data_IF_479162520474
#
_entry.id   IF_479162520474
#
_cell.length_a   1.000
_cell.length_b   1.000
_cell.length_c   1.000
_cell.angle_alpha   90.00
_cell.angle_beta   90.00
_cell.angle_gamma   90.00
#
_symmetry.space_group_name_H-M   'P 1'
#
loop_
_entity.id
_entity.type
_entity.pdbx_description
1 polymer ?
#
# COMPACT_ATOMS: atom_id res chain seq x y z
N UNK A 1 9.11 -13.43 5.08
CA UNK A 1 8.62 -12.66 4.24
C UNK A 1 7.95 -12.55 3.34
N UNK A 2 7.18 -12.31 3.10
CA UNK A 2 6.19 -12.28 2.15
C UNK A 2 6.76 -11.90 0.99
N UNK A 3 6.73 -12.51 -0.38
CA UNK A 3 6.76 -12.40 -1.43
C UNK A 3 6.09 -11.87 -2.54
N UNK A 4 6.64 -11.79 -3.86
CA UNK A 4 8.26 -10.86 -4.20
C UNK A 4 8.43 -9.63 -3.33
N UNK A 5 9.74 -9.81 -2.96
CA UNK A 5 10.83 -8.70 -2.51
C UNK A 5 11.13 -7.57 -3.31
N UNK A 6 10.72 -6.31 -3.04
CA UNK A 6 11.29 -5.06 -3.49
C UNK A 6 12.95 -5.18 -4.54
N UNK A 7 13.26 -4.86 -3.45
CA UNK A 7 14.70 -4.60 -4.37
C UNK A 7 14.66 -5.78 -5.44
N UNK A 8 14.88 -7.16 -5.67
CA UNK A 8 15.18 -8.51 -7.11
C UNK A 8 14.17 -8.09 -8.19
N UNK A 9 12.65 -7.53 -7.39
CA UNK A 9 11.64 -6.70 -8.14
C UNK A 9 11.94 -5.58 -9.15
N UNK A 10 12.91 -4.63 -8.39
CA UNK A 10 13.21 -3.27 -8.97
C UNK A 10 14.25 -3.77 -9.93
N UNK A 11 15.49 -4.35 -9.51
CA UNK A 11 16.54 -5.03 -10.13
C UNK A 11 15.98 -5.30 -11.70
N UNK A 12 14.99 -6.38 -11.59
CA UNK A 12 14.35 -7.37 -12.65
C UNK A 12 13.88 -6.09 -13.76
N UNK A 13 12.73 -5.32 -13.20
CA UNK A 13 12.40 -4.48 -13.82
C UNK A 13 13.51 -3.41 -14.61
N UNK A 14 14.47 -3.14 -13.95
CA UNK A 14 15.66 -2.68 -14.39
C UNK A 14 16.25 -3.33 -16.28
N UNK A 15 16.94 -4.49 -15.55
CA UNK A 15 16.88 -5.76 -16.89
C UNK A 15 16.36 -5.58 -18.20
N UNK A 16 15.10 -5.49 -18.02
CA UNK A 16 13.92 -5.50 -18.69
C UNK A 16 13.72 -4.50 -19.37
N UNK A 17 14.70 -3.68 -19.32
CA UNK A 17 14.75 -2.30 -20.18
C UNK A 17 13.29 -1.52 -19.68
N UNK A 18 12.31 -1.62 -19.26
CA UNK A 18 11.52 -0.77 -18.12
C UNK A 18 12.19 0.87 -18.13
N UNK A 19 11.36 1.63 -18.78
CA UNK A 19 11.82 2.57 -18.82
C UNK A 19 11.62 3.69 -17.84
N UNK A 20 10.43 3.41 -16.78
CA UNK A 20 10.14 4.26 -15.96
C UNK A 20 9.42 3.43 -14.74
N UNK A 21 9.86 4.20 -13.30
CA UNK A 21 9.00 3.54 -12.52
C UNK A 21 8.67 4.66 -11.23
N UNK A 22 7.15 4.55 -11.32
CA UNK A 22 6.64 5.57 -9.94
C UNK A 22 6.13 4.50 -8.86
N UNK A 23 6.77 4.42 -7.73
CA UNK A 23 6.43 3.77 -6.44
C UNK A 23 5.77 4.41 -5.72
N UNK A 24 5.42 3.72 -4.61
CA UNK A 24 4.63 4.39 -3.58
C UNK A 24 4.28 3.11 -2.47
N UNK A 25 4.06 3.28 -0.86
CA UNK A 25 4.32 2.79 -0.15
C UNK A 25 3.24 2.33 0.90
N UNK A 26 2.19 1.66 0.32
CA UNK A 26 0.56 1.83 0.33
C UNK A 26 0.16 1.41 2.06
N UNK A 27 1.52 0.70 2.38
CA UNK A 27 1.23 0.29 4.13
C UNK A 27 1.76 1.15 5.06
N UNK A 28 2.10 2.14 4.28
CA UNK A 28 3.03 3.37 5.77
C UNK A 28 1.87 5.06 4.93
N UNK A 29 1.23 5.32 6.01
CA UNK A 29 0.76 6.51 5.79
C UNK A 29 1.48 8.08 6.04
N UNK A 30 3.09 7.85 6.52
CA UNK A 30 3.78 8.67 6.67
C UNK A 30 5.15 8.03 6.30
N UNK A 31 6.30 9.04 6.00
CA UNK A 31 7.36 8.40 5.90
C UNK A 31 8.09 8.23 6.69
N UNK A 32 9.19 7.13 6.66
CA UNK A 32 10.07 6.71 8.05
C UNK A 32 10.89 6.02 7.04
N UNK A 33 12.23 5.46 7.81
CA UNK A 33 13.30 5.27 7.61
C UNK A 33 13.31 4.17 5.94
N UNK A 34 12.61 3.02 6.29
CA UNK A 34 12.35 2.09 5.15
C UNK A 34 11.95 2.88 3.90
N UNK A 35 10.77 4.01 3.56
CA UNK A 35 10.54 5.15 2.77
C UNK A 35 10.89 5.57 2.33
N UNK A 36 12.07 6.21 2.58
CA UNK A 36 12.85 7.16 2.28
C UNK A 36 14.45 6.76 1.98
N UNK A 37 15.15 5.67 2.74
CA UNK A 37 15.99 5.32 2.33
C UNK A 37 16.21 3.98 1.42
N UNK A 38 15.31 3.13 1.98
CA UNK A 38 15.25 2.15 0.77
C UNK A 38 14.25 2.25 -0.06
N UNK A 39 13.24 2.66 -0.12
CA UNK A 39 12.52 2.87 -1.39
C UNK A 39 12.52 4.41 -2.31
N UNK A 40 13.21 5.40 -1.37
CA UNK A 40 13.11 6.40 -2.39
C UNK A 40 15.07 6.59 -2.70
N UNK A 41 16.00 5.95 -2.33
CA UNK A 41 16.91 6.00 -2.45
C UNK A 41 17.73 4.98 -3.08
N UNK A 42 17.63 3.39 -2.30
CA UNK A 42 18.15 2.57 -2.42
C UNK A 42 17.51 1.59 -3.95
N UNK A 43 16.51 1.61 -3.54
CA UNK A 43 15.41 1.07 -5.19
C UNK A 43 15.47 1.97 -6.22
N UNK A 44 15.98 3.15 -6.03
CA UNK A 44 15.91 4.12 -7.39
C UNK A 44 17.45 3.92 -7.68
N UNK A 45 18.41 3.54 -6.91
CA UNK A 45 20.25 2.87 -7.43
C UNK A 45 19.98 2.05 -8.11
N UNK A 46 19.16 0.80 -7.37
CA UNK A 46 18.97 -0.51 -8.26
C UNK A 46 18.52 -0.42 -9.47
N UNK A 47 17.48 0.06 -9.40
CA UNK A 47 16.84 0.58 -10.90
C UNK A 47 17.57 1.10 -11.92
N UNK A 48 18.46 2.27 -11.48
CA UNK A 48 19.10 3.11 -12.48
C UNK A 48 20.68 2.01 -12.95
N UNK A 49 21.33 1.25 -12.07
CA UNK A 49 22.59 0.57 -12.22
C UNK A 49 22.16 -0.52 -13.27
N UNK A 50 20.78 -1.01 -13.17
CA UNK A 50 20.38 -2.18 -14.18
C UNK A 50 19.76 -1.92 -15.47
N UNK A 51 19.55 -0.74 -15.59
CA UNK A 51 19.48 -0.61 -16.95
C UNK A 51 17.84 0.78 -16.97
N UNK A 52 17.15 1.30 -15.88
CA UNK A 52 16.29 1.84 -15.87
C UNK A 52 16.50 3.34 -16.24
N UNK A 53 15.83 4.04 -16.34
CA UNK A 53 16.42 5.71 -17.13
C UNK A 53 15.42 6.67 -15.96
N UNK A 54 14.03 6.37 -15.66
CA UNK A 54 13.62 7.56 -14.60
C UNK A 54 12.92 6.55 -13.58
N UNK A 55 12.81 7.15 -12.20
CA UNK A 55 12.46 6.44 -10.55
C UNK A 55 11.92 8.04 -9.78
N UNK A 56 10.86 7.73 -9.90
CA UNK A 56 9.96 8.43 -8.88
C UNK A 56 8.91 7.42 -7.85
N UNK A 57 10.15 8.12 -6.78
CA UNK A 57 9.31 8.03 -5.54
C UNK A 57 7.99 9.04 -5.03
N UNK A 58 6.65 7.99 -4.78
CA UNK A 58 5.68 9.18 -4.80
C UNK A 58 5.52 9.36 -2.85
N UNK A 59 5.69 10.01 -2.30
CA UNK A 59 5.89 10.37 -0.61
C UNK A 59 3.99 9.62 -0.27
N UNK A 60 4.71 9.39 1.07
CA UNK A 60 3.46 8.84 1.92
C UNK A 60 2.43 9.96 1.74
N UNK A 61 1.25 9.83 2.45
CA UNK A 61 0.45 11.16 2.75
C UNK A 61 0.57 12.30 3.82
N UNK A 62 1.58 11.85 5.24
CA UNK A 62 2.43 12.86 5.70
C UNK A 62 0.97 13.52 6.18
N UNK A 63 1.15 15.28 6.11
CA UNK A 63 -0.11 15.99 6.45
C UNK A 63 -0.53 16.69 5.79
N UNK A 64 -0.64 15.76 4.15
CA UNK A 64 -1.85 15.98 3.41
C UNK A 64 -3.44 16.13 4.27
N UNK A 65 -3.44 17.37 4.39
CA UNK A 65 -5.01 17.74 4.05
C UNK A 65 -6.15 16.90 4.23
N UNK A 66 -6.27 16.31 3.14
CA UNK A 66 -6.95 15.07 2.72
C UNK A 66 -7.48 14.13 3.17
N UNK A 67 -6.17 13.77 3.81
CA UNK A 67 -6.07 12.46 4.92
C UNK A 67 -5.96 12.94 5.89
N UNK A 68 -6.00 13.80 6.24
CA UNK A 68 -5.97 15.20 7.92
C UNK A 68 -7.64 14.28 8.19
N UNK A 69 -8.29 14.95 7.13
CA UNK A 69 -9.68 15.15 6.96
C UNK A 69 -10.38 13.45 7.21
N UNK A 70 -9.79 12.90 6.28
CA UNK A 70 -10.16 11.28 6.37
C UNK A 70 -9.50 10.78 7.51
N UNK A 71 -8.88 10.70 8.09
CA UNK A 71 -8.57 10.27 9.55
C UNK A 71 -9.61 10.96 10.57
N UNK A 72 -9.93 11.65 10.27
CA UNK A 72 -10.90 13.08 11.42
C UNK A 72 -12.44 12.13 10.95
N UNK A 73 -12.82 12.30 9.95
CA UNK A 73 -13.90 11.47 9.99
C UNK A 73 -13.84 9.85 10.78
N UNK A 74 -12.79 9.20 10.56
CA UNK A 74 -12.36 7.65 10.54
C UNK A 74 -12.80 7.48 12.15
N UNK A 75 -12.20 8.86 12.93
CA UNK A 75 -12.26 8.77 14.49
C UNK A 75 -13.41 9.16 14.67
N UNK A 76 -14.21 10.03 14.08
CA UNK A 76 -15.46 10.28 14.46
C UNK A 76 -16.16 9.28 14.71
N UNK A 77 -16.64 8.75 13.58
CA UNK A 77 -17.46 7.19 13.23
C UNK A 77 -16.74 6.01 14.51
N UNK A 78 -16.02 6.39 14.96
CA UNK A 78 -15.38 5.26 16.05
C UNK A 78 -15.92 6.02 17.03
N UNK A 79 -15.46 7.12 17.65
CA UNK A 79 -16.18 7.68 18.72
C UNK A 79 -17.21 7.83 19.21
N UNK A 80 -18.29 7.68 17.67
CA UNK A 80 -19.69 7.77 18.05
C UNK A 80 -20.33 6.53 18.95
N UNK A 81 -19.71 5.74 19.32
CA UNK A 81 -19.69 4.40 20.23
C UNK A 81 -20.06 2.94 19.12
N UNK A 82 -19.53 2.04 19.58
CA UNK A 82 -19.57 0.70 18.71
C UNK A 82 -20.85 -0.08 18.76
N UNK A 83 -21.20 -1.01 18.18
CA UNK A 83 -22.10 -1.54 18.33
C UNK A 83 -22.19 -2.85 18.66
N UNK A 84 -22.17 -2.89 19.88
CA UNK A 84 -22.01 -4.47 21.59
C UNK A 84 -22.90 -5.25 20.91
N UNK A 85 -24.09 -5.35 19.91
CA UNK A 85 -24.94 -6.40 19.32
C UNK A 85 -24.24 -7.13 18.93
N UNK A 86 -24.56 -8.46 18.66
CA UNK A 86 -24.26 -9.20 18.05
C UNK A 86 -25.00 -9.21 16.20
N UNK A 87 -24.02 -9.13 15.33
CA UNK A 87 -23.91 -9.37 14.02
C UNK A 87 -25.31 -10.12 13.44
N UNK A 88 -26.49 -9.65 12.95
CA UNK A 88 -27.32 -10.76 12.71
C UNK A 88 -26.85 -11.71 11.79
N UNK A 89 -27.87 -12.92 11.48
CA UNK A 89 -27.61 -13.83 10.60
C UNK A 89 -27.23 -13.34 8.82
N UNK A 90 -28.41 -12.63 8.78
CA UNK A 90 -27.63 -11.67 7.62
C UNK A 90 -26.57 -11.34 7.09
N UNK A 91 -26.33 -10.41 8.04
CA UNK A 91 -25.13 -10.01 8.03
C UNK A 91 -23.50 -10.48 7.91
N UNK A 92 -23.79 -11.25 8.86
CA UNK A 92 -22.55 -12.48 8.85
C UNK A 92 -22.55 -13.07 7.57
N UNK A 93 -23.83 -13.67 7.06
CA UNK A 93 -23.97 -14.27 5.56
C UNK A 93 -23.66 -13.49 4.18
N UNK A 94 -23.43 -12.33 4.39
CA UNK A 94 -23.31 -11.23 3.98
C UNK A 94 -21.73 -11.04 3.91
N UNK A 95 -21.06 -11.27 4.83
CA UNK A 95 -19.61 -10.97 5.37
C UNK A 95 -18.97 -12.47 4.38
N UNK A 96 -19.19 -13.71 4.74
CA UNK A 96 -19.35 -15.01 4.24
C UNK A 96 -19.11 -14.64 2.95
N UNK A 97 -20.27 -14.08 1.65
CA UNK A 97 -20.51 -14.56 0.26
C UNK A 97 -19.34 -12.73 -0.11
N UNK A 98 -18.63 -11.91 1.02
CA UNK A 98 -18.02 -11.37 0.44
C UNK A 98 -16.45 -12.18 0.49
N UNK A 99 -16.04 -13.02 1.69
CA UNK A 99 -15.08 -13.27 1.63
C UNK A 99 -14.53 -14.53 0.64
N UNK A 100 -15.64 -15.83 0.34
CA UNK A 100 -15.97 -16.18 -0.54
C UNK A 100 -15.30 -15.37 -2.29
N UNK A 101 -15.93 -14.66 -2.76
CA UNK A 101 -15.92 -14.08 -3.61
C UNK A 101 -14.45 -13.32 -3.72
N UNK A 102 -13.70 -13.11 -2.98
CA UNK A 102 -12.41 -12.35 -3.03
C UNK A 102 -11.62 -13.28 -2.80
N UNK A 103 -11.70 -14.96 -2.59
CA UNK A 103 -11.29 -15.83 -2.21
C UNK A 103 -11.11 -16.65 -3.65
N UNK A 104 -12.51 -16.08 -4.89
CA UNK A 104 -12.45 -16.46 -5.76
C UNK A 104 -11.91 -15.62 -7.37
N UNK A 105 -11.36 -14.64 -6.55
CA UNK A 105 -10.56 -13.49 -7.62
C UNK A 105 -9.43 -14.16 -7.44
N UNK A 106 -8.64 -14.38 -6.41
CA UNK A 106 -6.96 -14.63 -6.18
C UNK A 106 -6.78 -15.55 -6.39
N UNK A 107 -7.49 -16.52 -6.80
CA UNK A 107 -7.24 -18.08 -7.49
C UNK A 107 -7.47 -17.89 -8.80
#
# INVERSE_FOLDING_TARGET
>A
WLKPYTAPTIEQLGKEGCQRVDIFCPGFPADCLETLEEIAMEAREIFLEHGGKDYRYIPCLNSNPKWMDALYEIAQAHLSGWSLGQESEEELAQRDRRAELAKSKIA
#
